data_IF_943950597776
#
_entry.id   IF_943950597776
#
_cell.length_a   1.000
_cell.length_b   1.000
_cell.length_c   1.000
_cell.angle_alpha   90.00
_cell.angle_beta   90.00
_cell.angle_gamma   90.00
#
_symmetry.space_group_name_H-M   'P 1'
#
loop_
_entity.id
_entity.type
_entity.pdbx_description
1 polymer ?
#
# COMPACT_ATOMS: atom_id res chain seq x y z
N UNK A 1 55.15 12.97 2.84
CA UNK A 1 56.04 11.54 2.85
C UNK A 1 54.92 10.66 4.56
N UNK A 2 55.00 9.49 4.04
CA UNK A 2 54.87 8.73 2.98
C UNK A 2 54.04 7.37 3.34
N UNK A 3 53.44 6.63 2.49
CA UNK A 3 52.90 5.33 2.02
C UNK A 3 52.16 4.62 3.85
N UNK A 4 51.49 3.56 3.73
CA UNK A 4 50.01 3.31 3.05
C UNK A 4 49.96 2.12 3.95
N UNK A 5 48.68 2.09 4.39
CA UNK A 5 48.07 0.37 4.78
C UNK A 5 46.83 -0.06 4.01
N UNK A 6 46.76 -0.52 3.15
CA UNK A 6 45.45 -1.27 3.02
C UNK A 6 45.08 -2.37 3.50
N UNK A 7 43.71 -2.38 4.18
CA UNK A 7 42.83 -3.70 3.94
C UNK A 7 41.28 -3.47 4.04
N UNK A 8 40.89 -4.27 2.78
CA UNK A 8 39.74 -5.09 2.30
C UNK A 8 38.49 -5.20 3.04
N UNK A 9 37.46 -4.77 2.47
CA UNK A 9 36.25 -4.45 3.10
C UNK A 9 34.80 -4.25 2.54
N UNK A 10 34.79 -5.16 1.21
CA UNK A 10 34.16 -5.48 0.48
C UNK A 10 32.62 -5.41 1.27
N UNK A 11 31.55 -4.78 0.89
CA UNK A 11 30.93 -3.89 -0.31
C UNK A 11 30.12 -2.62 0.07
N UNK A 12 30.62 -1.73 0.10
CA UNK A 12 29.17 -0.51 0.27
C UNK A 12 27.95 -1.33 -0.51
N UNK A 13 26.92 -0.91 0.09
CA UNK A 13 25.56 -1.37 -0.98
C UNK A 13 25.28 0.24 -1.39
N UNK A 14 25.82 0.26 -2.49
CA UNK A 14 25.54 1.44 -3.08
C UNK A 14 24.03 1.13 -3.95
N UNK A 15 23.31 2.40 -3.92
CA UNK A 15 22.31 2.58 -4.57
C UNK A 15 22.00 1.56 -5.37
N UNK A 16 20.77 0.85 -4.97
CA UNK A 16 19.99 -0.22 -5.41
C UNK A 16 18.49 0.82 -5.63
N UNK A 17 18.51 1.86 -6.54
CA UNK A 17 17.77 2.80 -7.26
C UNK A 17 17.56 1.12 -8.81
N UNK A 18 16.41 0.51 -8.74
CA UNK A 18 16.19 -0.21 -9.82
C UNK A 18 16.20 0.22 -11.03
N UNK A 19 16.96 -0.36 -11.94
CA UNK A 19 17.21 0.74 -13.09
C UNK A 19 15.77 0.74 -14.10
N UNK A 20 15.18 2.54 -14.00
CA UNK A 20 14.13 2.50 -14.82
C UNK A 20 13.26 1.26 -15.96
N UNK A 21 12.78 0.68 -15.25
CA UNK A 21 11.81 -0.02 -16.67
C UNK A 21 11.68 -1.52 -16.75
N UNK A 22 12.61 -1.84 -15.14
CA UNK A 22 12.34 -3.75 -14.86
C UNK A 22 10.92 -4.13 -14.09
N UNK A 23 10.05 -3.81 -14.15
CA UNK A 23 8.78 -5.10 -13.81
C UNK A 23 8.30 -5.22 -15.90
N UNK A 24 8.76 -6.48 -15.47
CA UNK A 24 8.03 -7.14 -17.26
C UNK A 24 6.61 -6.86 -17.68
N UNK A 25 6.01 -6.61 -16.24
CA UNK A 25 4.24 -6.61 -16.82
C UNK A 25 3.99 -6.08 -16.92
N UNK A 26 4.55 -4.48 -17.16
CA UNK A 26 4.18 -3.57 -17.41
C UNK A 26 4.43 -2.47 -18.46
N UNK A 27 4.42 -3.40 -19.52
CA UNK A 27 5.52 -2.71 -21.11
C UNK A 27 4.49 -2.28 -21.83
N UNK A 28 2.92 -2.20 -21.54
CA UNK A 28 2.02 -1.65 -22.72
C UNK A 28 0.85 -0.69 -21.88
N UNK A 29 0.66 -0.15 -22.68
CA UNK A 29 -0.48 1.44 -22.56
C UNK A 29 -1.70 0.24 -22.59
N UNK A 30 -2.08 -0.53 -22.43
CA UNK A 30 -3.45 -1.37 -22.26
C UNK A 30 -3.62 -2.10 -20.59
N UNK A 31 -2.38 -2.61 -20.37
CA UNK A 31 -1.79 -3.37 -19.33
C UNK A 31 -1.82 -2.52 -18.20
N UNK A 32 -1.44 -1.44 -18.11
CA UNK A 32 -1.28 -0.47 -17.37
C UNK A 32 -2.88 0.38 -17.37
N UNK A 33 -3.93 0.44 -18.35
CA UNK A 33 -5.43 0.82 -18.09
C UNK A 33 -6.03 -0.43 -17.28
N UNK A 34 -5.47 -1.72 -17.38
CA UNK A 34 -5.92 -2.58 -17.30
C UNK A 34 -5.70 -3.06 -15.52
N UNK A 35 -4.28 -2.55 -15.28
CA UNK A 35 -3.75 -2.50 -13.95
C UNK A 35 -4.68 -1.42 -13.35
N UNK A 36 -4.93 -0.46 -13.26
CA UNK A 36 -5.28 0.91 -13.03
C UNK A 36 -7.30 0.43 -13.15
N UNK A 37 -7.99 -0.36 -13.84
CA UNK A 37 -9.14 -0.29 -13.41
C UNK A 37 -9.10 -1.04 -12.47
N UNK A 38 -8.50 -2.27 -12.26
CA UNK A 38 -8.53 -3.44 -11.14
C UNK A 38 -8.70 -2.48 -10.32
N UNK A 39 -7.34 -2.26 -9.87
CA UNK A 39 -7.01 -1.18 -8.02
C UNK A 39 -7.99 -0.30 -7.72
N UNK A 40 -8.75 0.21 -9.00
CA UNK A 40 -9.89 0.89 -9.02
C UNK A 40 -11.16 0.25 -8.34
N UNK A 41 -11.44 -0.98 -9.14
CA UNK A 41 -12.01 -1.98 -8.49
C UNK A 41 -12.32 -2.61 -6.85
N UNK A 42 -11.15 -2.81 -6.76
CA UNK A 42 -10.51 -3.23 -5.61
C UNK A 42 -10.74 -2.13 -4.77
N UNK A 43 -10.62 -1.08 -4.63
CA UNK A 43 -10.83 0.33 -3.56
C UNK A 43 -12.21 0.68 -3.60
N UNK A 44 -13.27 0.56 -4.63
CA UNK A 44 -14.15 0.53 -4.81
C UNK A 44 -14.83 -0.65 -3.66
N UNK A 45 -14.68 -2.06 -3.79
CA UNK A 45 -15.22 -2.83 -3.11
C UNK A 45 -14.78 -2.68 -1.77
N UNK A 46 -13.59 -2.25 -1.52
CA UNK A 46 -13.10 -2.11 -0.06
C UNK A 46 -13.90 -1.18 0.49
N UNK A 47 -14.15 0.18 -0.15
CA UNK A 47 -15.43 1.26 0.41
C UNK A 47 -16.31 1.35 0.36
N UNK A 48 -16.93 0.20 0.06
CA UNK A 48 -18.55 -0.29 -0.46
C UNK A 48 -18.37 -1.46 1.25
N UNK A 49 -17.39 -2.26 1.34
CA UNK A 49 -17.13 -3.02 2.76
C UNK A 49 -17.68 -2.28 3.71
N UNK A 50 -16.75 -0.88 4.02
CA UNK A 50 -16.34 -0.43 5.07
C UNK A 50 -17.71 0.72 5.41
N UNK A 51 -18.53 0.90 4.35
CA UNK A 51 -19.60 1.95 4.00
C UNK A 51 -20.78 0.73 4.71
N UNK A 52 -20.70 -0.27 4.50
CA UNK A 52 -21.53 -1.88 4.90
C UNK A 52 -21.54 -1.78 6.32
N UNK A 53 -20.18 -2.33 6.93
CA UNK A 53 -19.58 -2.62 8.19
C UNK A 53 -19.85 -0.97 8.79
N UNK A 54 -20.11 0.26 9.00
CA UNK A 54 -20.26 1.26 9.51
C UNK A 54 -21.50 1.39 9.63
N UNK A 55 -22.37 0.86 8.63
CA UNK A 55 -24.16 0.86 9.00
C UNK A 55 -24.67 0.02 9.50
N UNK A 56 -23.54 -1.26 9.93
CA UNK A 56 -23.74 -2.35 11.27
C UNK A 56 -23.72 -1.52 12.39
N UNK A 57 -22.79 -0.50 12.84
CA UNK A 57 -22.37 -0.25 14.07
C UNK A 57 -24.12 0.41 14.89
N UNK A 58 -23.60 0.25 15.86
CA UNK A 58 -25.05 1.04 17.18
C UNK A 58 -24.58 2.39 16.94
N UNK A 59 -23.80 2.68 16.87
CA UNK A 59 -23.51 4.50 17.38
C UNK A 59 -23.11 5.52 15.94
N UNK A 60 -22.87 4.69 14.89
CA UNK A 60 -22.64 5.85 13.86
C UNK A 60 -23.42 5.43 12.36
N UNK A 61 -24.88 4.98 12.44
CA UNK A 61 -25.52 5.38 11.27
C UNK A 61 -25.60 6.40 11.32
N UNK A 62 -25.30 6.79 9.52
CA UNK A 62 -25.57 8.31 8.74
C UNK A 62 -24.04 8.77 9.14
N UNK A 63 -23.14 8.73 10.35
CA UNK A 63 -22.10 9.60 10.50
C UNK A 63 -20.89 9.14 9.90
N UNK A 64 -20.11 10.58 9.18
CA UNK A 64 -18.77 10.30 8.48
C UNK A 64 -18.06 9.54 9.76
N UNK A 65 -17.40 8.50 9.64
CA UNK A 65 -16.34 7.71 10.06
C UNK A 65 -15.06 7.85 9.50
N UNK A 66 -14.12 7.42 10.05
CA UNK A 66 -12.88 7.16 9.52
C UNK A 66 -12.50 5.82 9.32
N UNK A 67 -11.47 5.27 8.37
CA UNK A 67 -11.59 3.59 8.87
C UNK A 67 -11.11 2.84 10.24
N UNK A 68 -10.47 3.96 10.45
CA UNK A 68 -9.14 3.65 11.92
C UNK A 68 -10.73 3.95 12.92
N UNK A 69 -11.86 4.80 12.73
CA UNK A 69 -12.47 4.71 13.98
C UNK A 69 -13.37 3.36 13.51
N UNK A 70 -13.88 3.25 12.37
CA UNK A 70 -14.62 1.97 11.73
C UNK A 70 -14.11 0.78 12.39
N UNK A 71 -12.75 0.25 12.39
CA UNK A 71 -12.15 -0.49 12.80
C UNK A 71 -12.27 -0.72 14.57
N UNK A 72 -11.88 0.32 14.83
CA UNK A 72 -11.62 0.47 16.59
C UNK A 72 -13.42 0.09 17.52
N UNK A 73 -14.41 0.67 16.60
CA UNK A 73 -15.33 0.26 17.24
C UNK A 73 -15.96 -0.96 16.89
N UNK A 74 -15.78 -1.14 15.31
CA UNK A 74 -16.10 -3.09 15.09
C UNK A 74 -15.62 -4.05 16.19
N UNK A 75 -14.51 -3.73 16.51
CA UNK A 75 -13.27 -4.29 17.68
C UNK A 75 -13.96 -4.35 18.50
N UNK A 76 -14.44 -2.95 19.58
CA UNK A 76 -15.44 -3.16 20.60
C UNK A 76 -16.55 -3.39 20.55
N UNK A 77 -17.67 -3.53 19.41
CA UNK A 77 -18.62 -4.08 19.43
C UNK A 77 -18.93 -5.46 19.14
N UNK A 78 -18.04 -6.24 18.90
CA UNK A 78 -18.38 -7.87 19.21
C UNK A 78 -17.58 -8.38 20.29
N UNK A 79 -16.57 -7.58 21.29
CA UNK A 79 -15.81 -7.81 22.40
C UNK A 79 -17.11 -7.60 23.63
#
# INVERSE_FOLDING_TARGET
>A
TDSAEQVSGSSSIQNLQPPSGSTPYSRSPELRVSHKLAERKRRKEMRDLFDELRDQLPADRGMKASKWEILSKAIDFVV
#
